data_IF_969929604532
#
_entry.id   IF_969929604532
#
_cell.length_a   1.000
_cell.length_b   1.000
_cell.length_c   1.000
_cell.angle_alpha   90.00
_cell.angle_beta   90.00
_cell.angle_gamma   90.00
#
_symmetry.space_group_name_H-M   'P 1'
#
loop_
_entity.id
_entity.type
_entity.pdbx_description
1 polymer ?
#
# COMPACT_ATOMS: atom_id res chain seq x y z
N UNK A 1 27.21 15.74 3.65
CA UNK A 1 26.21 14.90 3.40
C UNK A 1 25.91 14.02 4.62
N UNK A 2 26.20 14.76 5.98
CA UNK A 2 26.43 13.86 6.94
C UNK A 2 24.87 13.29 7.70
N UNK A 3 24.21 14.52 7.36
CA UNK A 3 22.47 14.19 7.98
C UNK A 3 21.62 13.09 7.68
N UNK A 4 21.69 12.16 6.47
CA UNK A 4 21.05 11.32 6.21
C UNK A 4 22.20 9.36 5.84
N UNK A 5 22.73 8.70 7.11
CA UNK A 5 23.85 8.19 6.71
C UNK A 5 23.67 6.97 6.11
N UNK A 6 21.74 5.92 6.73
CA UNK A 6 21.61 5.14 5.41
C UNK A 6 20.85 5.50 4.19
N UNK A 7 20.47 6.43 3.98
CA UNK A 7 20.06 6.51 2.40
C UNK A 7 21.36 7.24 2.05
N UNK A 8 22.42 7.49 2.33
CA UNK A 8 24.05 7.62 1.91
C UNK A 8 24.54 6.42 1.48
N UNK A 9 24.28 5.23 1.95
CA UNK A 9 25.17 4.09 2.48
C UNK A 9 24.12 3.43 1.35
N UNK A 10 22.86 3.11 1.02
CA UNK A 10 21.96 2.44 0.19
C UNK A 10 22.45 2.14 -0.83
N UNK A 11 23.07 1.10 -1.37
CA UNK A 11 23.98 0.48 -2.52
C UNK A 11 22.38 -0.32 -3.49
N UNK A 12 21.57 1.24 -3.92
CA UNK A 12 20.45 0.38 -4.83
C UNK A 12 19.48 -0.23 -3.96
N UNK A 13 18.09 -0.02 -4.52
CA UNK A 13 16.66 -0.49 -4.04
C UNK A 13 17.04 -1.69 -3.57
N UNK A 14 17.28 -3.05 -4.04
CA UNK A 14 17.64 -4.08 -3.97
C UNK A 14 18.37 -4.04 -2.42
N UNK A 15 19.11 -3.65 -2.02
CA UNK A 15 19.58 -3.50 -0.14
C UNK A 15 18.82 -3.48 0.72
N UNK A 16 17.67 -2.73 0.21
CA UNK A 16 16.47 -2.48 1.20
C UNK A 16 16.05 -3.94 1.92
N UNK A 17 16.13 -5.10 0.66
CA UNK A 17 15.64 -5.90 1.41
C UNK A 17 16.31 -6.51 2.49
N UNK A 18 18.05 -6.29 2.80
CA UNK A 18 18.93 -6.67 3.49
C UNK A 18 18.98 -6.42 5.16
N UNK A 19 18.05 -5.08 4.89
CA UNK A 19 17.97 -4.35 6.48
C UNK A 19 17.53 -4.85 7.48
N UNK A 20 17.94 -5.11 8.35
CA UNK A 20 16.88 -5.56 9.64
C UNK A 20 15.77 -4.33 9.52
N UNK A 21 14.66 -5.11 10.71
CA UNK A 21 13.46 -4.09 10.95
C UNK A 21 14.02 -2.78 11.35
N UNK A 22 14.81 -2.75 12.22
CA UNK A 22 15.46 -2.04 13.50
C UNK A 22 16.35 -0.50 12.05
N UNK A 23 16.92 -1.15 11.17
CA UNK A 23 17.56 -0.21 10.19
C UNK A 23 16.74 0.55 9.51
N UNK A 24 15.44 -0.56 8.90
CA UNK A 24 14.26 -0.05 8.09
C UNK A 24 13.32 1.09 8.59
N UNK A 25 13.33 1.37 10.30
CA UNK A 25 12.66 1.88 10.96
C UNK A 25 13.41 3.30 10.94
N UNK A 26 14.86 3.16 11.19
CA UNK A 26 16.00 4.15 10.82
C UNK A 26 15.82 4.79 9.78
N UNK A 27 15.82 4.20 8.73
CA UNK A 27 15.73 4.45 7.21
C UNK A 27 14.36 5.47 6.66
N UNK A 28 12.89 5.12 7.18
CA UNK A 28 12.18 5.89 7.12
C UNK A 28 12.20 6.87 8.02
N UNK A 29 12.92 7.06 9.36
CA UNK A 29 12.67 8.35 10.00
C UNK A 29 13.72 9.72 8.94
N UNK A 30 14.80 8.89 7.97
CA UNK A 30 15.87 9.88 7.60
C UNK A 30 14.63 9.95 6.08
N UNK A 31 14.17 9.55 5.63
CA UNK A 31 13.41 9.60 4.39
C UNK A 31 11.84 10.64 4.72
N UNK A 32 11.64 10.83 5.60
CA UNK A 32 10.97 11.97 6.39
C UNK A 32 11.48 13.01 6.19
N UNK A 33 12.51 12.82 7.23
CA UNK A 33 13.13 14.06 7.45
C UNK A 33 14.18 15.03 5.98
N UNK A 34 14.15 13.90 5.45
CA UNK A 34 14.94 14.44 3.54
C UNK A 34 13.65 14.84 3.08
N UNK A 35 12.53 14.06 3.00
CA UNK A 35 11.17 14.55 2.25
C UNK A 35 11.01 16.24 2.70
N UNK A 36 10.58 16.26 3.77
CA UNK A 36 10.25 17.04 4.91
C UNK A 36 11.41 18.89 4.44
N UNK A 37 12.39 18.18 4.53
CA UNK A 37 13.44 19.62 4.18
C UNK A 37 13.06 19.88 2.87
N UNK A 38 13.63 19.07 1.76
CA UNK A 38 13.56 19.24 0.22
C UNK A 38 12.08 19.85 -0.11
N UNK A 39 10.86 19.52 0.37
CA UNK A 39 9.64 19.79 -0.29
C UNK A 39 9.47 21.32 0.47
N UNK A 40 9.78 21.53 1.58
CA UNK A 40 9.63 22.42 2.75
C UNK A 40 10.86 23.97 1.70
N UNK A 41 11.24 23.28 0.85
CA UNK A 41 12.63 24.11 -0.14
C UNK A 41 11.73 24.81 -1.52
N UNK A 42 11.11 23.31 -2.31
CA UNK A 42 10.74 23.62 -3.79
C UNK A 42 9.03 23.18 -3.49
N UNK A 43 8.41 23.24 -3.01
CA UNK A 43 7.11 22.35 -2.84
C UNK A 43 6.61 21.37 -3.29
N UNK A 44 5.22 20.86 -3.01
CA UNK A 44 5.04 19.74 -3.38
C UNK A 44 3.88 19.02 -2.59
N UNK A 45 3.62 17.76 -2.83
CA UNK A 45 2.87 17.17 -1.83
C UNK A 45 3.31 16.53 -0.79
N UNK A 46 3.36 17.04 0.68
CA UNK A 46 4.00 16.36 1.93
C UNK A 46 3.27 15.31 3.00
N UNK A 47 1.89 15.48 2.80
CA UNK A 47 1.21 14.65 3.75
C UNK A 47 1.23 12.99 3.03
N UNK A 48 0.26 13.34 1.76
CA UNK A 48 0.50 11.62 1.04
C UNK A 48 1.87 10.75 1.17
N UNK A 49 3.10 11.64 0.72
CA UNK A 49 4.17 10.68 0.64
C UNK A 49 4.83 10.33 2.17
N UNK A 50 5.10 11.20 3.09
CA UNK A 50 4.84 10.93 4.88
C UNK A 50 4.08 9.64 4.83
N UNK A 51 2.68 9.53 4.47
CA UNK A 51 1.70 8.59 4.85
C UNK A 51 2.26 6.96 4.12
N UNK A 52 2.93 6.95 2.93
CA UNK A 52 3.69 5.51 2.60
C UNK A 52 5.28 5.54 2.72
N UNK A 53 5.54 5.95 3.39
CA UNK A 53 7.34 5.62 3.40
C UNK A 53 7.49 4.10 4.20
N UNK A 54 6.75 3.79 5.08
CA UNK A 54 7.03 2.23 5.58
C UNK A 54 6.59 1.38 4.37
N UNK A 55 5.31 1.75 3.85
CA UNK A 55 4.46 0.17 2.52
C UNK A 55 5.81 0.80 1.60
N UNK A 56 6.44 1.87 0.98
CA UNK A 56 7.63 1.60 0.02
C UNK A 56 8.62 1.09 0.31
N UNK A 57 8.83 1.42 1.26
CA UNK A 57 10.25 -0.01 2.28
C UNK A 57 9.67 -1.26 2.25
N UNK A 58 8.90 -1.41 2.63
CA UNK A 58 7.92 -2.92 2.41
C UNK A 58 8.37 -3.18 0.70
N UNK A 59 7.48 -2.48 -0.15
CA UNK A 59 6.99 -2.88 -1.19
C UNK A 59 8.82 -3.30 -1.97
N UNK A 60 9.49 -2.19 -1.92
CA UNK A 60 11.21 -2.78 -2.30
C UNK A 60 11.86 -3.68 -1.20
N UNK A 61 11.62 -4.08 -0.09
CA UNK A 61 12.28 -4.94 0.37
C UNK A 61 11.51 -6.44 -0.20
N UNK A 62 10.41 -6.31 -0.54
CA UNK A 62 9.53 -7.77 -0.65
C UNK A 62 9.47 -8.21 -2.08
N UNK A 63 9.35 -6.63 -3.00
CA UNK A 63 9.49 -7.12 -4.44
C UNK A 63 10.60 -6.81 -5.61
N UNK A 64 10.58 -7.48 -6.82
CA UNK A 64 11.87 -7.64 -7.32
C UNK A 64 11.72 -6.38 -8.41
N UNK A 65 11.97 -5.37 -7.92
CA UNK A 65 11.60 -4.17 -9.23
C UNK A 65 12.84 -3.69 -9.58
N UNK A 66 12.74 -3.27 -10.91
CA UNK A 66 11.82 -2.80 -11.86
C UNK A 66 10.71 -4.13 -12.55
N UNK A 67 11.12 -5.60 -12.23
CA UNK A 67 11.22 -6.18 -13.03
C UNK A 67 9.22 -6.77 -12.13
N UNK A 68 8.96 -6.72 -11.24
CA UNK A 68 7.98 -6.24 -10.59
C UNK A 68 7.59 -5.06 -11.18
N UNK A 69 6.30 -4.61 -11.81
CA UNK A 69 6.18 -3.09 -11.83
C UNK A 69 5.33 -2.82 -11.30
N UNK A 70 5.58 -1.60 -10.30
CA UNK A 70 4.54 -0.57 -9.78
C UNK A 70 3.86 0.63 -10.24
N UNK A 71 2.96 1.03 -10.01
CA UNK A 71 2.00 1.78 -10.30
C UNK A 71 1.37 2.95 -9.21
N UNK A 72 2.03 3.83 -9.38
CA UNK A 72 1.30 5.03 -8.11
C UNK A 72 -0.30 5.74 -9.10
N UNK A 73 -1.20 5.77 -8.27
CA UNK A 73 -1.99 6.39 -8.84
C UNK A 73 -1.90 8.13 -8.30
N UNK A 74 -2.24 8.67 -8.96
CA UNK A 74 -2.51 10.64 -9.27
C UNK A 74 -0.67 10.53 -9.11
N UNK A 75 0.19 9.59 -8.44
CA UNK A 75 1.46 9.53 -8.70
C UNK A 75 1.96 10.80 -7.32
N UNK A 76 1.64 11.17 -6.41
CA UNK A 76 1.61 12.50 -5.75
C UNK A 76 2.11 11.81 -4.34
N UNK A 77 2.24 10.50 -4.22
CA UNK A 77 3.04 9.52 -3.03
C UNK A 77 3.89 8.77 -3.40
N UNK A 78 4.83 9.26 -4.30
CA UNK A 78 5.80 8.53 -4.66
C UNK A 78 7.30 9.02 -4.54
N UNK A 79 7.29 9.76 -3.70
CA UNK A 79 8.49 10.54 -3.24
C UNK A 79 9.38 9.48 -2.44
N UNK A 80 9.51 9.16 -1.42
CA UNK A 80 10.33 7.79 -1.05
C UNK A 80 10.35 6.69 -1.89
N UNK A 81 9.27 6.34 -3.11
CA UNK A 81 9.97 5.61 -3.91
C UNK A 81 10.71 6.30 -5.04
N UNK A 82 11.10 7.23 -5.35
CA UNK A 82 11.76 8.01 -6.23
C UNK A 82 13.57 8.29 -5.56
N UNK A 83 13.14 8.72 -4.04
CA UNK A 83 14.68 8.27 -3.65
C UNK A 83 15.47 7.33 -3.35
N UNK A 84 14.09 6.15 -3.37
CA UNK A 84 15.24 4.75 -2.95
C UNK A 84 15.26 3.96 -4.16
N UNK A 85 14.83 4.69 -5.27
CA UNK A 85 14.59 3.72 -6.72
C UNK A 85 15.75 5.12 -7.48
N UNK A 86 17.36 5.20 -7.10
CA UNK A 86 18.27 5.70 -7.62
C UNK A 86 18.21 6.72 -7.61
N UNK A 87 17.39 7.88 -7.09
CA UNK A 87 16.99 9.51 -7.62
C UNK A 87 17.29 10.02 -6.13
N UNK A 88 18.15 9.67 -5.30
CA UNK A 88 18.21 9.93 -3.69
C UNK A 88 19.30 11.38 -4.03
N UNK A 89 20.29 11.45 -5.01
CA UNK A 89 20.61 12.73 -5.34
C UNK A 89 20.17 13.73 -5.89
N UNK A 90 19.46 13.56 -6.91
CA UNK A 90 18.50 14.19 -7.58
C UNK A 90 17.59 14.72 -7.20
N UNK A 91 16.94 13.86 -6.28
CA UNK A 91 15.77 14.70 -5.41
C UNK A 91 15.65 16.14 -4.81
N UNK A 92 16.79 16.58 -4.28
CA UNK A 92 17.08 18.11 -4.24
C UNK A 92 16.38 19.27 -5.09
N UNK A 93 16.53 18.86 -6.58
CA UNK A 93 15.79 19.67 -7.90
C UNK A 93 14.12 19.11 -7.96
N UNK A 94 13.18 18.19 -7.05
CA UNK A 94 12.18 17.82 -6.80
C UNK A 94 11.39 19.45 -7.29
N UNK A 95 10.30 19.04 -8.49
CA UNK A 95 9.71 20.43 -9.14
C UNK A 95 10.41 21.24 -9.20
N UNK A 96 11.70 21.20 -9.64
CA UNK A 96 12.10 22.57 -10.13
C UNK A 96 12.60 22.33 -11.74
N UNK A 97 12.67 23.64 -12.99
CA UNK A 97 12.67 23.45 -14.07
C UNK A 97 14.18 22.64 -14.41
N UNK A 98 14.06 21.64 -15.02
CA UNK A 98 15.30 20.64 -15.58
C UNK A 98 15.43 19.65 -14.25
N UNK A 99 14.64 19.38 -13.06
CA UNK A 99 14.92 18.78 -12.34
C UNK A 99 13.55 17.61 -12.37
N UNK A 100 13.30 16.56 -11.50
CA UNK A 100 12.62 15.96 -11.70
C UNK A 100 11.50 15.94 -10.98
N UNK A 101 10.10 15.23 -12.01
CA UNK A 101 8.74 15.52 -11.78
C UNK A 101 8.40 15.09 -10.54
N UNK A 102 7.39 15.95 -9.60
CA UNK A 102 6.64 15.43 -8.44
C UNK A 102 5.79 14.33 -9.05
N UNK A 103 5.81 13.98 -10.30
CA UNK A 103 4.55 12.30 -10.30
C UNK A 103 6.04 11.44 -10.88
N UNK A 104 5.81 10.26 -11.14
CA UNK A 104 5.97 9.09 -12.04
C UNK A 104 6.49 9.67 -13.21
N UNK A 105 7.45 9.20 -13.60
CA UNK A 105 7.60 9.44 -14.97
C UNK A 105 8.58 8.40 -15.75
N UNK A 106 8.20 7.84 -16.62
CA UNK A 106 8.94 6.72 -17.48
C UNK A 106 10.41 6.97 -18.03
N UNK A 107 10.76 8.72 -18.69
CA UNK A 107 11.67 9.11 -19.06
C UNK A 107 12.89 9.38 -17.75
N UNK A 108 12.43 9.79 -16.93
CA UNK A 108 12.93 9.57 -15.62
C UNK A 108 13.66 8.61 -14.94
N UNK A 109 13.10 6.96 -15.02
CA UNK A 109 13.34 5.67 -14.42
C UNK A 109 12.73 4.87 -15.03
N UNK A 110 13.19 3.58 -14.56
CA UNK A 110 12.99 2.52 -15.26
C UNK A 110 12.04 1.95 -14.49
N UNK A 111 12.23 2.64 -12.78
CA UNK A 111 11.48 1.95 -12.02
C UNK A 111 9.70 2.46 -11.84
N UNK A 112 9.83 3.61 -12.84
CA UNK A 112 8.13 4.89 -12.74
C UNK A 112 7.77 3.88 -14.19
N UNK A 113 6.85 2.72 -14.31
CA UNK A 113 6.10 2.25 -15.64
C UNK A 113 5.53 2.89 -16.15
N UNK A 114 4.56 3.85 -15.55
CA UNK A 114 3.48 4.38 -16.29
C UNK A 114 3.51 5.57 -15.86
N UNK A 115 3.20 6.39 -16.41
CA UNK A 115 3.39 8.50 -16.03
C UNK A 115 2.02 8.88 -15.67
N UNK A 116 1.56 9.18 -14.03
CA UNK A 116 0.81 9.60 -13.72
C UNK A 116 0.72 10.70 -13.12
N UNK A 117 -0.43 10.92 -13.00
CA UNK A 117 -0.80 12.95 -12.43
C UNK A 117 -2.54 12.75 -12.35
N UNK A 118 -3.33 12.21 -12.82
CA UNK A 118 -4.73 11.70 -13.25
C UNK A 118 -5.26 10.54 -12.35
N UNK A 119 -6.08 10.87 -11.22
CA UNK A 119 -6.84 9.66 -10.42
C UNK A 119 -7.13 8.88 -11.47
N UNK A 120 -7.32 7.52 -10.48
CA UNK A 120 -7.94 6.12 -11.06
C UNK A 120 -8.04 5.65 -11.51
N UNK A 121 -6.36 5.90 -12.43
CA UNK A 121 -6.39 5.21 -13.64
C UNK A 121 -4.95 4.16 -13.12
N UNK A 122 -4.42 3.82 -11.90
CA UNK A 122 -3.36 2.93 -11.91
C UNK A 122 -3.76 1.75 -12.26
N UNK A 123 -5.42 1.17 -11.91
CA UNK A 123 -5.85 -0.22 -11.86
C UNK A 123 -6.10 -0.79 -13.27
N UNK A 124 -6.71 0.20 -14.00
CA UNK A 124 -6.62 0.28 -15.45
C UNK A 124 -5.53 -0.49 -16.12
N UNK A 125 -4.26 0.81 -16.13
CA UNK A 125 -2.95 0.60 -16.21
C UNK A 125 -2.23 -0.64 -15.76
N UNK A 126 -2.28 -0.82 -14.72
CA UNK A 126 -1.66 -2.28 -13.90
C UNK A 126 -2.08 -3.38 -14.79
N UNK A 127 -3.68 -3.73 -14.71
CA UNK A 127 -4.55 -4.74 -15.48
C UNK A 127 -4.16 -5.03 -17.47
N UNK A 128 -3.30 -3.76 -18.22
CA UNK A 128 -2.98 -3.78 -19.38
C UNK A 128 -1.59 -4.01 -18.89
N UNK A 129 -1.35 -3.97 -18.11
CA UNK A 129 0.51 -4.70 -18.30
C UNK A 129 0.27 -5.51 -17.60
N UNK A 130 -0.02 -6.19 -16.52
CA UNK A 130 -0.60 -7.96 -16.12
C UNK A 130 -1.13 -8.69 -17.24
N UNK A 131 -2.08 -8.02 -18.09
CA UNK A 131 -1.86 -9.44 -19.56
C UNK A 131 -1.10 -9.17 -20.82
N UNK A 132 -0.29 -7.85 -20.82
CA UNK A 132 1.11 -7.77 -21.37
C UNK A 132 2.08 -8.63 -21.15
N UNK A 133 2.32 -8.71 -19.80
CA UNK A 133 3.12 -9.41 -19.22
C UNK A 133 2.95 -11.06 -19.31
N UNK A 134 1.73 -11.72 -19.17
CA UNK A 134 0.99 -12.71 -19.23
C UNK A 134 1.54 -13.28 -20.51
N UNK A 135 1.20 -12.49 -21.40
CA UNK A 135 0.87 -13.46 -23.46
C UNK A 135 2.46 -13.04 -23.65
N UNK A 136 3.58 -12.63 -22.63
CA UNK A 136 4.80 -12.33 -22.81
C UNK A 136 5.61 -13.99 -22.18
N UNK A 137 4.68 -14.39 -21.73
CA UNK A 137 5.37 -15.65 -20.71
C UNK A 137 6.05 -15.14 -19.52
N UNK A 138 5.76 -13.89 -19.14
CA UNK A 138 6.64 -13.19 -18.35
C UNK A 138 5.40 -12.94 -17.08
N UNK A 139 6.09 -13.81 -15.77
CA UNK A 139 5.52 -14.05 -14.57
C UNK A 139 5.65 -12.91 -13.48
N UNK A 140 6.29 -11.95 -13.79
CA UNK A 140 6.73 -10.91 -12.55
C UNK A 140 5.21 -10.11 -12.16
N UNK A 141 4.97 -9.40 -11.12
CA UNK A 141 3.73 -8.99 -10.46
C UNK A 141 3.69 -7.56 -11.15
N UNK A 142 2.32 -7.57 -11.29
CA UNK A 142 2.28 -5.92 -11.27
C UNK A 142 0.86 -5.33 -10.02
N UNK A 143 1.90 -4.13 -9.45
CA UNK A 143 1.15 -3.71 -8.72
C UNK A 143 0.56 -2.55 -8.55
N UNK A 144 -0.75 -2.03 -8.44
CA UNK A 144 -1.12 -1.01 -8.11
C UNK A 144 -1.32 -0.27 -7.25
N UNK A 145 -1.07 0.94 -6.60
CA UNK A 145 -1.05 1.53 -5.49
C UNK A 145 -2.21 2.77 -5.42
N UNK A 146 -3.23 2.46 -5.29
CA UNK A 146 -4.19 3.74 -5.25
C UNK A 146 -5.10 4.25 -3.96
N UNK A 147 -5.14 5.83 -3.65
CA UNK A 147 -5.98 6.10 -2.69
C UNK A 147 -7.20 5.77 -2.48
N UNK A 148 -8.10 6.15 -0.82
CA UNK A 148 -9.24 5.56 -1.44
C UNK A 148 -9.87 6.48 -1.99
N UNK A 149 -9.73 7.66 -1.89
CA UNK A 149 -10.55 9.06 -2.67
C UNK A 149 -10.34 8.97 -4.19
N UNK A 150 -9.18 7.87 -4.59
CA UNK A 150 -9.08 8.00 -6.46
C UNK A 150 -10.25 6.60 -6.78
N UNK A 151 -9.86 5.63 -5.70
CA UNK A 151 -10.85 4.62 -5.93
C UNK A 151 -12.38 4.56 -5.95
N UNK A 152 -12.59 5.71 -5.60
CA UNK A 152 -14.17 6.23 -5.74
C UNK A 152 -14.50 6.11 -7.73
N UNK A 153 -13.68 7.10 -7.81
CA UNK A 153 -13.36 7.23 -9.58
C UNK A 153 -14.19 5.98 -10.30
N UNK A 154 -14.89 6.30 -11.59
CA UNK A 154 -15.60 5.53 -12.41
C UNK A 154 -14.68 4.36 -13.12
N UNK A 155 -13.59 4.74 -13.63
CA UNK A 155 -12.42 4.21 -14.31
C UNK A 155 -11.87 2.85 -13.32
N UNK A 156 -11.58 3.30 -11.86
CA UNK A 156 -11.10 2.56 -11.04
C UNK A 156 -11.97 1.67 -10.87
N UNK A 157 -13.57 1.53 -11.17
CA UNK A 157 -14.21 0.37 -11.05
C UNK A 157 -14.64 -0.42 -12.18
N UNK A 158 -14.50 0.23 -13.06
CA UNK A 158 -14.04 -0.46 -14.47
C UNK A 158 -13.18 -1.42 -14.44
N UNK A 159 -12.41 -1.21 -13.93
CA UNK A 159 -10.65 -1.84 -14.10
C UNK A 159 -10.74 -2.83 -13.23
N UNK A 160 -11.53 -2.64 -11.93
CA UNK A 160 -11.42 -3.67 -11.31
C UNK A 160 -12.57 -4.50 -11.65
N UNK A 161 -13.46 -4.20 -12.14
CA UNK A 161 -14.63 -5.41 -12.81
C UNK A 161 -14.20 -5.99 -13.55
N UNK A 162 -13.00 -5.76 -14.66
CA UNK A 162 -12.08 -5.77 -15.63
C UNK A 162 -10.79 -6.54 -15.53
N UNK A 163 -10.47 -6.57 -14.26
CA UNK A 163 -9.48 -7.16 -13.46
C UNK A 163 -9.40 -8.86 -13.37
N UNK A 164 -10.76 -8.97 -13.08
CA UNK A 164 -10.84 -10.91 -13.08
C UNK A 164 -10.38 -11.59 -14.00
N UNK A 165 -9.61 -10.75 -14.68
CA UNK A 165 -9.21 -11.54 -16.26
C UNK A 165 -7.74 -11.45 -16.04
N UNK A 166 -7.26 -10.66 -15.63
CA UNK A 166 -5.88 -10.26 -15.48
C UNK A 166 -5.04 -11.46 -14.95
N UNK A 167 -5.31 -13.12 -14.28
CA UNK A 167 -4.70 -13.60 -13.82
C UNK A 167 -4.25 -13.17 -12.04
N UNK A 168 -3.55 -14.26 -11.53
CA UNK A 168 -3.01 -14.19 -10.19
C UNK A 168 -1.76 -13.17 -10.29
N UNK A 169 -1.33 -12.57 -11.56
CA UNK A 169 0.05 -11.76 -11.21
C UNK A 169 -0.36 -10.22 -11.13
N UNK A 170 -1.73 -9.62 -10.14
CA UNK A 170 -1.83 -8.63 -9.94
C UNK A 170 -2.43 -8.61 -8.73
N UNK A 171 -1.30 -7.39 -8.04
CA UNK A 171 -1.92 -6.95 -6.86
C UNK A 171 -2.91 -5.40 -6.82
N UNK A 172 -3.67 -5.23 -5.84
CA UNK A 172 -3.70 -3.96 -5.86
C UNK A 172 -3.66 -3.53 -4.46
N UNK A 173 -3.09 -2.56 -4.10
CA UNK A 173 -3.19 -1.56 -2.66
C UNK A 173 -3.84 -0.62 -2.44
N UNK A 174 -4.74 -0.54 -2.04
CA UNK A 174 -5.56 0.26 -1.17
C UNK A 174 -5.01 0.95 0.10
N UNK A 175 -4.49 1.95 -0.54
CA UNK A 175 -3.81 3.34 1.10
C UNK A 175 -5.18 3.56 1.20
N UNK A 176 -6.23 3.40 2.39
CA UNK A 176 -7.17 4.24 3.23
C UNK A 176 -6.95 4.81 3.76
N UNK A 177 -6.23 6.22 3.83
CA UNK A 177 -6.16 6.97 4.53
C UNK A 177 -7.50 8.45 5.09
N UNK A 178 -8.65 7.82 4.62
CA UNK A 178 -9.67 8.74 5.06
C UNK A 178 -9.87 10.26 4.26
N UNK A 179 -8.89 10.31 3.31
CA UNK A 179 -8.57 11.87 2.90
C UNK A 179 -8.60 11.51 1.28
N UNK A 180 -8.92 12.89 0.87
CA UNK A 180 -8.51 13.15 -0.87
C UNK A 180 -7.64 14.15 -0.10
N UNK A 181 -8.02 15.59 -1.34
CA UNK A 181 -7.51 17.10 -0.66
C UNK A 181 -8.26 17.48 0.52
N UNK A 182 -9.54 16.96 0.45
CA UNK A 182 -10.44 17.31 1.77
C UNK A 182 -10.85 15.46 1.98
N UNK A 183 -12.15 15.42 3.30
CA UNK A 183 -12.15 14.32 3.72
C UNK A 183 -12.62 13.31 2.33
N UNK A 184 -12.57 11.94 2.31
CA UNK A 184 -13.16 11.16 1.78
C UNK A 184 -14.96 10.89 1.98
N UNK A 185 -15.44 11.07 0.77
CA UNK A 185 -17.27 11.24 0.68
C UNK A 185 -17.98 9.77 -0.30
N UNK A 186 -19.26 9.71 -0.02
CA UNK A 186 -19.61 8.82 -0.78
C UNK A 186 -19.51 7.37 -0.36
N UNK A 187 -20.26 6.85 -1.37
CA UNK A 187 -20.18 4.92 -0.79
C UNK A 187 -19.66 4.00 -0.45
N UNK A 188 -18.45 4.24 -1.00
CA UNK A 188 -16.73 3.45 -1.39
C UNK A 188 -16.44 3.98 0.10
N UNK A 189 -16.39 5.56 0.62
CA UNK A 189 -16.05 5.46 1.84
C UNK A 189 -16.64 5.23 3.06
N UNK A 190 -17.39 5.11 3.01
CA UNK A 190 -19.04 4.92 3.91
C UNK A 190 -18.22 3.01 3.89
N UNK A 191 -18.26 2.55 2.82
CA UNK A 191 -18.18 0.72 2.89
C UNK A 191 -16.43 0.50 3.77
N UNK A 192 -15.35 1.62 3.21
CA UNK A 192 -14.28 0.96 3.79
C UNK A 192 -14.37 1.56 5.46
N UNK A 193 -15.28 2.58 5.79
CA UNK A 193 -14.94 2.88 7.47
C UNK A 193 -15.90 1.53 8.10
N UNK A 194 -16.89 0.69 7.55
CA UNK A 194 -17.20 -0.82 8.14
C UNK A 194 -16.40 -1.46 8.10
N UNK A 195 -15.51 -1.79 6.96
CA UNK A 195 -14.06 -2.25 6.77
C UNK A 195 -13.20 -2.30 7.85
N UNK A 196 -13.15 -0.97 8.27
CA UNK A 196 -11.83 -0.55 9.14
C UNK A 196 -12.41 -0.68 10.83
N UNK A 197 -13.49 -0.46 11.26
CA UNK A 197 -14.48 -0.52 12.06
C UNK A 197 -14.84 -1.73 12.54
N UNK A 198 -14.93 -2.40 11.65
CA UNK A 198 -15.58 -4.16 12.14
C UNK A 198 -14.21 -4.52 12.27
N UNK A 199 -13.01 -4.41 12.14
CA UNK A 199 -11.69 -5.06 12.59
C UNK A 199 -11.33 -4.73 13.62
N UNK A 200 -11.63 -3.73 14.08
CA UNK A 200 -11.05 -2.70 15.75
C UNK A 200 -11.67 -3.33 16.46
N UNK A 201 -13.21 -3.50 16.55
CA UNK A 201 -14.27 -4.36 16.73
C UNK A 201 -13.68 -5.88 17.50
N UNK A 202 -13.49 -6.19 16.47
CA UNK A 202 -12.87 -7.70 16.36
C UNK A 202 -11.81 -8.20 16.81
N UNK A 203 -10.57 -7.03 16.75
CA UNK A 203 -9.37 -6.85 17.82
C UNK A 203 -9.63 -7.27 19.38
N UNK A 204 -10.63 -6.06 19.62
CA UNK A 204 -10.60 -5.78 20.73
C UNK A 204 -11.74 -6.88 21.69
N UNK A 205 -12.31 -7.01 20.59
CA UNK A 205 -13.58 -8.51 21.14
C UNK A 205 -12.37 -9.83 21.37
N UNK A 206 -11.38 -10.05 20.57
CA UNK A 206 -10.49 -11.28 20.53
C UNK A 206 -9.57 -10.68 21.47
N UNK A 207 -9.09 -9.91 22.14
CA UNK A 207 -8.49 -9.46 23.36
C UNK A 207 -9.34 -9.75 24.70
N UNK A 208 -10.78 -9.23 24.64
CA UNK A 208 -11.73 -9.72 26.04
C UNK A 208 -11.73 -11.19 26.13
N UNK A 209 -12.15 -11.68 24.97
CA UNK A 209 -12.10 -13.30 25.05
C UNK A 209 -11.00 -13.85 25.50
N UNK A 210 -9.84 -13.66 25.09
CA UNK A 210 -8.59 -14.15 25.15
C UNK A 210 -8.42 -14.18 27.20
N UNK A 211 -8.68 -13.19 27.14
CA UNK A 211 -8.81 -12.98 29.02
C UNK A 211 -9.90 -13.11 29.94
N UNK A 212 -10.93 -13.62 29.27
CA UNK A 212 -11.92 -14.28 29.87
C UNK A 212 -11.62 -15.97 30.07
N UNK A 213 -11.42 -16.24 28.45
CA UNK A 213 -10.42 -17.60 28.55
C UNK A 213 -9.69 -18.02 30.07
N UNK A 214 -8.98 -16.85 30.22
CA UNK A 214 -7.61 -17.64 31.10
C UNK A 214 -8.07 -16.76 33.10
N UNK A 215 -9.66 -16.70 32.86
CA UNK A 215 -10.17 -16.47 34.25
C UNK A 215 -11.17 -18.00 34.55
N UNK A 216 -10.33 -18.91 35.38
CA UNK A 216 -10.80 -20.39 35.73
C UNK A 216 -12.34 -20.44 36.17
N UNK A 217 -12.73 -20.19 35.26
CA UNK A 217 -14.82 -20.49 35.38
C UNK A 217 -15.67 -21.05 34.33
N UNK A 218 -15.79 -22.01 34.16
CA UNK A 218 -17.21 -22.95 33.77
C UNK A 218 -17.83 -22.91 32.43
N UNK A 219 -17.20 -24.45 32.07
CA UNK A 219 -18.42 -25.23 31.95
C UNK A 219 -19.01 -25.47 30.69
N UNK A 220 -19.11 -26.53 29.60
CA UNK A 220 -19.74 -26.73 28.41
C UNK A 220 -20.50 -25.90 27.68
N UNK A 221 -21.24 -25.18 28.30
CA UNK A 221 -22.28 -24.24 27.50
C UNK A 221 -21.51 -22.95 26.85
N UNK A 222 -20.59 -22.42 27.82
CA UNK A 222 -19.64 -21.43 27.56
C UNK A 222 -18.78 -21.55 26.12
N UNK A 223 -18.22 -22.78 25.72
CA UNK A 223 -17.57 -23.68 25.12
C UNK A 223 -18.29 -23.64 23.70
N UNK A 224 -20.01 -24.27 23.93
CA UNK A 224 -20.85 -24.03 22.61
C UNK A 224 -20.99 -22.14 22.33
N UNK A 225 -21.23 -21.73 22.92
CA UNK A 225 -20.97 -19.98 22.69
C UNK A 225 -20.27 -19.63 21.98
N UNK A 226 -18.90 -19.80 22.24
CA UNK A 226 -17.36 -19.45 21.90
C UNK A 226 -17.73 -19.99 20.41
N UNK A 227 -17.76 -21.49 20.50
CA UNK A 227 -17.64 -22.12 19.05
C UNK A 227 -18.90 -21.26 18.30
N UNK A 228 -19.77 -21.03 18.50
CA UNK A 228 -20.87 -20.11 17.87
C UNK A 228 -20.53 -18.75 17.41
N UNK A 229 -19.63 -18.18 18.28
CA UNK A 229 -19.41 -16.45 18.09
C UNK A 229 -18.23 -16.87 16.52
N UNK A 230 -17.60 -17.82 17.05
CA UNK A 230 -16.15 -18.20 16.47
C UNK A 230 -16.84 -18.57 14.80
N UNK A 231 -18.24 -19.19 14.36
CA UNK A 231 -18.26 -19.81 13.40
C UNK A 231 -19.14 -18.02 12.72
N UNK A 232 -19.60 -17.58 13.52
CA UNK A 232 -20.30 -16.18 13.07
C UNK A 232 -19.60 -15.21 12.81
N UNK A 233 -18.40 -15.24 13.45
CA UNK A 233 -17.23 -14.21 13.03
C UNK A 233 -16.16 -15.21 11.51
N UNK A 234 -16.64 -16.38 11.48
CA UNK A 234 -15.77 -16.51 9.85
C UNK A 234 -16.73 -16.22 8.76
N UNK A 235 -18.08 -16.07 9.25
CA UNK A 235 -19.38 -15.84 8.45
C UNK A 235 -19.00 -13.99 8.35
N UNK A 236 -19.11 -13.70 8.84
CA UNK A 236 -18.92 -11.93 9.30
C UNK A 236 -17.32 -11.70 8.57
N UNK A 237 -16.29 -11.86 8.66
CA UNK A 237 -14.88 -11.68 8.10
C UNK A 237 -15.07 -12.12 6.33
N UNK A 238 -16.07 -12.81 5.99
CA UNK A 238 -16.69 -13.17 4.92
C UNK A 238 -17.06 -12.15 4.08
N UNK A 239 -17.61 -11.09 5.31
CA UNK A 239 -19.07 -10.21 4.74
C UNK A 239 -17.94 -8.71 4.18
N UNK A 240 -16.79 -8.36 5.18
CA UNK A 240 -16.68 -7.18 5.40
C UNK A 240 -16.01 -6.72 3.85
N UNK A 241 -14.79 -7.62 2.96
CA UNK A 241 -14.71 -7.61 1.90
C UNK A 241 -15.56 -7.65 0.60
N UNK A 242 -16.83 -7.93 1.13
CA UNK A 242 -17.40 -8.21 0.02
C UNK A 242 -17.76 -7.99 -1.35
N UNK A 243 -16.89 -6.60 -1.65
CA UNK A 243 -17.12 -5.95 -2.98
C UNK A 243 -15.85 -6.31 -3.48
N UNK A 244 -14.76 -6.42 -3.04
CA UNK A 244 -13.87 -6.91 -3.75
C UNK A 244 -13.38 -8.53 -4.01
N UNK A 245 -14.31 -9.28 -3.13
CA UNK A 245 -14.39 -10.70 -3.19
C UNK A 245 -15.54 -11.11 -4.27
N UNK A 246 -16.46 -10.65 -4.75
CA UNK A 246 -17.76 -10.54 -5.61
C UNK A 246 -17.10 -10.14 -6.73
N UNK A 247 -15.82 -9.18 -6.69
CA UNK A 247 -15.48 -8.60 -8.06
C UNK A 247 -14.09 -9.51 -8.51
N UNK A 248 -14.14 -10.57 -7.87
CA UNK A 248 -13.01 -11.88 -7.82
C UNK A 248 -11.39 -11.39 -7.34
N UNK A 249 -11.93 -10.60 -6.63
CA UNK A 249 -10.23 -10.16 -5.26
C UNK A 249 -9.83 -11.23 -4.10
N UNK A 250 -9.46 -11.28 -4.22
CA UNK A 250 -8.64 -12.02 -2.72
C UNK A 250 -8.31 -10.69 -1.67
N UNK A 251 -8.95 -10.24 -0.81
CA UNK A 251 -8.88 -9.33 0.35
C UNK A 251 -8.39 -10.01 1.55
N UNK A 252 -7.01 -9.09 1.62
CA UNK A 252 -6.15 -9.41 2.76
C UNK A 252 -6.01 -8.44 3.94
N UNK A 253 -7.19 -7.32 4.12
CA UNK A 253 -6.96 -6.08 5.03
C UNK A 253 -8.17 -6.11 6.39
N UNK A 254 -8.01 -4.95 6.98
CA UNK A 254 -7.45 -4.47 6.75
C UNK A 254 -6.05 -4.31 7.77
N UNK A 255 -4.98 -3.76 7.22
CA UNK A 255 -3.30 -4.17 7.60
C UNK A 255 -2.84 -2.12 8.04
N UNK A 256 -1.86 -2.15 8.94
CA UNK A 256 -1.28 -1.05 9.53
C UNK A 256 -0.07 -1.02 8.59
N UNK A 257 -0.54 0.71 7.84
CA UNK A 257 0.17 0.92 6.62
C UNK A 257 1.41 1.86 7.30
N UNK A 258 1.69 1.41 9.13
CA UNK A 258 3.13 2.05 9.16
C UNK A 258 3.68 0.84 9.87
N UNK A 259 3.12 -0.64 10.34
CA UNK A 259 3.49 -1.51 10.56
C UNK A 259 4.58 -2.53 9.44
N UNK A 260 6.30 -2.41 9.69
CA UNK A 260 6.72 -2.81 8.29
C UNK A 260 7.00 -4.16 8.39
N UNK A 261 6.85 -5.24 9.67
CA UNK A 261 6.25 -6.35 9.96
C UNK A 261 5.14 -6.82 9.06
N UNK A 262 4.07 -6.06 9.17
CA UNK A 262 2.87 -6.37 9.12
C UNK A 262 2.74 -6.66 7.58
N UNK A 263 3.49 -5.75 7.06
CA UNK A 263 3.52 -4.92 5.44
C UNK A 263 4.04 -6.04 4.67
N UNK A 264 5.52 -6.44 5.08
CA UNK A 264 6.15 -7.36 4.28
C UNK A 264 5.59 -8.37 4.50
N UNK A 265 4.80 -9.15 5.52
CA UNK A 265 4.51 -10.51 5.66
C UNK A 265 3.12 -10.61 4.49
N UNK A 266 2.11 -9.69 4.52
CA UNK A 266 1.04 -9.80 3.37
C UNK A 266 1.35 -9.42 2.28
N UNK A 267 2.29 -8.61 2.10
CA UNK A 267 3.33 -8.32 1.07
C UNK A 267 3.90 -9.76 -0.02
N UNK A 268 4.35 -10.62 1.22
CA UNK A 268 4.82 -11.97 0.55
C UNK A 268 3.79 -13.37 0.71
N UNK A 269 2.91 -12.70 1.22
CA UNK A 269 1.35 -13.82 0.74
C UNK A 269 1.40 -14.07 -0.60
#
# INVERSE_FOLDING_TARGET
MTDYPLLTSLNGSASIRFLSYEEKRKLAEELRAFIIQTVAANGGHLAPNLGVIELTIALLATNDVPRDSVIFDVGHQCYAWKILTDRFTEFPTLRQKGGLSGFPKTTESAYDVFNTGHSSTSISAAVGLARAKSMKGDQSKTIALIGDGALGGGMAFEALSDAGQAGDNLLVILNDNQMCIDHAVGGVARHLEQLRTSQRYIKLKTIWEQRLERVPLVGDPSIRLLARLKRRWRLWRREGGAIFEQLGFRYYGPVDGHNLEDLERHLKA
#
